data_IF_550133195483
#
_entry.id   IF_550133195483
#
_cell.length_a   1.000
_cell.length_b   1.000
_cell.length_c   1.000
_cell.angle_alpha   90.00
_cell.angle_beta   90.00
_cell.angle_gamma   90.00
#
_symmetry.space_group_name_H-M   'P 1'
#
loop_
_entity.id
_entity.type
_entity.pdbx_description
1 polymer ?
#
# COMPACT_ATOMS: atom_id res chain seq x y z
N UNK A 1 -14.98 -16.78 21.26
CA UNK A 1 -14.87 -16.84 19.43
C UNK A 1 -14.73 -15.51 18.77
N UNK A 2 -13.61 -14.76 18.31
CA UNK A 2 -13.26 -13.39 17.16
C UNK A 2 -11.98 -13.48 17.06
N UNK A 3 -11.56 -14.51 16.36
CA UNK A 3 -9.72 -14.47 16.04
C UNK A 3 -9.91 -13.72 15.15
N UNK A 4 -9.16 -12.91 14.27
CA UNK A 4 -8.71 -13.00 12.80
C UNK A 4 -7.24 -13.56 12.85
N UNK A 5 -7.50 -14.10 11.83
CA UNK A 5 -6.49 -15.23 10.63
C UNK A 5 -5.32 -14.25 10.34
N UNK A 6 -4.22 -14.47 11.11
CA UNK A 6 -3.43 -13.56 11.12
C UNK A 6 -2.48 -13.70 9.50
N UNK A 7 -2.75 -14.70 8.87
CA UNK A 7 -1.88 -14.77 7.67
C UNK A 7 -2.96 -14.86 6.44
N UNK A 8 -3.92 -14.72 6.36
CA UNK A 8 -5.29 -14.42 5.74
C UNK A 8 -5.74 -12.55 5.79
N UNK A 9 -5.38 -11.76 6.93
CA UNK A 9 -5.59 -10.87 6.86
C UNK A 9 -4.23 -10.12 6.24
N UNK A 10 -2.66 -9.96 6.61
CA UNK A 10 -1.69 -9.87 5.81
C UNK A 10 -1.87 -10.48 4.79
N UNK A 11 -2.18 -11.66 3.93
CA UNK A 11 -2.23 -11.24 2.48
C UNK A 11 -2.99 -10.22 1.98
N UNK A 12 -4.67 -10.16 2.32
CA UNK A 12 -5.93 -9.25 1.90
C UNK A 12 -4.25 -7.87 1.93
N UNK A 13 -3.69 -7.56 2.83
CA UNK A 13 -3.39 -6.22 2.78
C UNK A 13 -2.00 -6.32 2.02
N UNK A 14 -1.27 -7.01 1.69
CA UNK A 14 -0.38 -7.11 0.58
C UNK A 14 -0.86 -7.15 -0.64
N UNK A 15 -1.91 -7.71 -1.31
CA UNK A 15 -2.68 -7.93 -2.40
C UNK A 15 -2.89 -6.51 -2.81
N UNK A 16 -4.01 -5.58 -1.88
CA UNK A 16 -4.60 -4.73 -1.71
C UNK A 16 -3.38 -3.24 -1.83
N UNK A 17 -2.03 -3.85 -1.02
CA UNK A 17 -1.10 -2.46 -1.42
C UNK A 17 -0.34 -2.73 -2.90
N UNK A 18 -0.20 -4.06 -3.59
CA UNK A 18 -0.04 -4.37 -4.49
C UNK A 18 -0.56 -3.90 -5.47
N UNK A 19 -2.04 -3.74 -5.64
CA UNK A 19 -3.11 -3.78 -6.34
C UNK A 19 -3.14 -1.87 -6.65
N UNK A 20 -2.91 -1.29 -5.58
CA UNK A 20 -2.23 -0.24 -5.28
C UNK A 20 -1.51 0.69 -5.45
N UNK A 21 0.05 0.01 -5.97
CA UNK A 21 0.98 0.06 -6.74
C UNK A 21 0.68 0.07 -8.36
N UNK A 22 0.00 -1.16 -8.78
CA UNK A 22 -0.09 -1.23 -9.99
C UNK A 22 -1.22 0.17 -10.44
N UNK A 23 -2.07 0.20 -9.91
CA UNK A 23 -2.97 1.28 -10.09
C UNK A 23 -2.23 3.09 -9.92
N UNK A 24 -1.17 3.18 -9.50
CA UNK A 24 -0.70 4.43 -9.16
C UNK A 24 0.42 4.19 -10.44
N UNK A 25 0.90 2.83 -11.58
CA UNK A 25 1.89 2.63 -12.33
C UNK A 25 0.73 3.04 -13.57
N UNK A 26 -0.38 2.93 -13.44
CA UNK A 26 -1.56 2.65 -14.69
C UNK A 26 -1.80 4.49 -14.94
N UNK A 27 -2.06 5.10 -13.40
CA UNK A 27 -2.33 6.88 -13.71
C UNK A 27 -1.20 7.05 -14.22
N UNK A 28 -0.04 7.05 -13.75
CA UNK A 28 1.56 7.13 -14.15
C UNK A 28 1.26 7.19 -16.09
N UNK A 29 1.18 5.62 -16.65
CA UNK A 29 1.16 5.42 -17.83
C UNK A 29 0.38 6.23 -18.99
N UNK A 30 -1.11 6.65 -18.08
CA UNK A 30 -2.26 7.28 -18.88
C UNK A 30 -2.28 8.26 -18.68
N UNK A 31 -2.19 9.35 -17.72
CA UNK A 31 -2.30 10.36 -17.85
C UNK A 31 -1.14 11.97 -17.81
N UNK A 32 -0.08 10.94 -18.02
CA UNK A 32 1.29 11.51 -18.23
C UNK A 32 2.16 12.41 -17.07
N UNK A 33 2.86 13.40 -17.08
CA UNK A 33 3.09 14.00 -16.13
C UNK A 33 2.64 14.87 -14.63
N UNK A 34 2.08 15.90 -16.26
CA UNK A 34 1.25 17.01 -15.35
C UNK A 34 -0.58 16.32 -14.75
N UNK A 35 -0.75 15.34 -15.29
CA UNK A 35 -2.01 14.44 -14.61
C UNK A 35 -1.61 13.53 -13.47
N UNK A 36 -0.69 13.61 -13.18
CA UNK A 36 -0.29 12.84 -12.07
C UNK A 36 0.31 13.34 -11.29
N UNK A 37 0.92 14.56 -11.09
CA UNK A 37 1.30 15.75 -10.32
C UNK A 37 0.00 15.82 -9.98
N UNK A 38 -0.97 16.53 -10.51
CA UNK A 38 -2.30 17.18 -9.83
C UNK A 38 -2.61 15.47 -8.75
N UNK A 39 -2.93 14.62 -9.65
CA UNK A 39 -3.65 13.07 -9.04
C UNK A 39 -2.98 13.54 -7.72
N UNK A 40 -1.49 13.12 -7.40
CA UNK A 40 -0.97 12.83 -6.42
C UNK A 40 -1.00 13.87 -4.86
N UNK A 41 -1.05 15.31 -5.69
CA UNK A 41 -0.86 16.58 -5.14
C UNK A 41 -2.47 16.42 -4.30
N UNK A 42 -3.52 16.26 -5.16
CA UNK A 42 -5.21 15.96 -4.07
C UNK A 42 -4.95 14.78 -3.52
N UNK A 43 -4.54 13.56 -3.60
CA UNK A 43 -4.18 12.51 -2.67
C UNK A 43 -3.29 13.39 -1.18
N UNK A 44 -2.31 13.53 -1.48
CA UNK A 44 -1.01 14.18 -0.39
C UNK A 44 -1.26 15.50 0.22
N UNK A 45 -2.55 16.27 0.28
CA UNK A 45 -3.48 17.29 0.47
C UNK A 45 -1.92 18.12 1.62
N UNK A 46 -1.24 19.36 0.71
CA UNK A 46 -0.38 19.95 0.74
C UNK A 46 1.21 19.55 0.42
N UNK A 47 1.08 18.26 -0.07
CA UNK A 47 2.67 18.19 -0.44
C UNK A 47 2.12 18.46 -1.97
N UNK A 48 3.49 19.07 -2.57
CA UNK A 48 3.94 19.59 -3.88
C UNK A 48 5.01 18.04 -4.10
N UNK A 49 4.34 17.05 -5.10
CA UNK A 49 5.20 16.17 -5.69
C UNK A 49 6.22 16.46 -7.02
N UNK A 50 6.23 17.40 -7.30
CA UNK A 50 6.49 17.87 -9.01
C UNK A 50 7.85 17.99 -8.61
N UNK A 51 8.63 18.68 -7.88
CA UNK A 51 9.82 18.56 -7.52
C UNK A 51 10.60 17.07 -7.96
N UNK A 52 10.09 15.97 -7.19
CA UNK A 52 10.39 14.98 -7.17
C UNK A 52 9.70 13.52 -8.06
N UNK A 53 9.43 13.22 -8.81
CA UNK A 53 8.46 12.76 -9.30
C UNK A 53 9.29 12.74 -10.84
N UNK A 54 9.16 11.36 -11.05
CA UNK A 54 9.89 10.48 -12.09
C UNK A 54 9.38 9.51 -12.69
N UNK A 55 8.98 10.05 -14.12
CA UNK A 55 7.79 9.69 -14.84
C UNK A 55 8.93 7.91 -15.86
N UNK A 56 10.18 8.30 -16.04
CA UNK A 56 10.96 7.06 -16.79
C UNK A 56 11.55 6.53 -15.34
N UNK A 57 10.77 5.01 -15.10
CA UNK A 57 11.16 4.25 -14.33
C UNK A 57 11.29 3.10 -14.94
N UNK A 58 12.63 2.38 -14.76
CA UNK A 58 12.74 1.13 -15.38
C UNK A 58 11.84 -0.33 -14.72
N UNK A 59 11.69 -0.77 -15.56
CA UNK A 59 10.46 -2.04 -15.59
C UNK A 59 10.78 -3.11 -14.10
N UNK A 60 12.29 -2.90 -13.95
CA UNK A 60 12.64 -3.83 -12.77
C UNK A 60 12.58 -2.99 -11.55
N UNK A 61 12.47 -1.76 -11.35
CA UNK A 61 12.73 -0.88 -10.48
C UNK A 61 10.83 -0.93 -9.78
N UNK A 62 10.44 -1.05 -11.20
CA UNK A 62 8.28 -0.82 -10.64
C UNK A 62 7.95 -2.33 -10.00
N UNK A 63 8.53 -3.59 -10.50
CA UNK A 63 8.78 -4.70 -10.01
C UNK A 63 9.29 -4.71 -8.85
N UNK A 64 10.38 -4.52 -8.27
CA UNK A 64 10.41 -4.22 -6.84
C UNK A 64 9.90 -3.32 -5.89
N UNK A 65 9.37 -2.43 -6.38
CA UNK A 65 8.25 -1.78 -6.08
C UNK A 65 7.24 -2.05 -5.63
N UNK A 66 6.47 -2.94 -5.94
CA UNK A 66 5.27 -4.02 -5.84
C UNK A 66 5.61 -4.79 -5.34
N UNK A 67 6.79 -5.34 -4.77
CA UNK A 67 7.54 -6.23 -4.07
C UNK A 67 7.26 -5.76 -2.61
N UNK A 68 8.15 -4.96 -2.43
CA UNK A 68 8.21 -4.01 -1.26
C UNK A 68 7.12 -3.53 -0.51
N UNK A 69 6.15 -3.45 -1.63
CA UNK A 69 4.13 -2.48 -1.05
C UNK A 69 3.76 -3.57 -0.80
N UNK A 70 3.95 -4.88 -1.31
CA UNK A 70 3.47 -5.99 -0.72
C UNK A 70 3.70 -6.39 0.46
N UNK A 71 5.10 -6.51 0.96
CA UNK A 71 5.65 -7.03 2.14
C UNK A 71 5.37 -6.60 3.34
N UNK A 72 5.45 -4.38 2.98
CA UNK A 72 5.10 -3.35 3.80
C UNK A 72 3.84 -3.54 4.43
N UNK A 73 2.58 -3.51 3.34
CA UNK A 73 1.23 -3.65 3.68
C UNK A 73 0.82 -5.05 4.19
N UNK A 74 1.40 -6.40 3.75
CA UNK A 74 1.58 -7.32 4.67
C UNK A 74 2.19 -7.58 5.81
N UNK A 75 3.03 -7.32 6.44
CA UNK A 75 3.19 -6.75 7.40
C UNK A 75 1.73 -6.18 8.34
N UNK A 76 1.57 -5.06 8.17
CA UNK A 76 0.90 -4.11 8.79
C UNK A 76 -0.58 -4.80 9.04
N UNK A 77 -1.14 -5.77 8.10
CA UNK A 77 -2.29 -6.39 7.85
C UNK A 77 -2.03 -7.86 9.63
N UNK A 78 -0.56 -8.49 9.09
CA UNK A 78 -0.20 -9.47 10.23
C UNK A 78 -0.45 -8.71 11.59
N UNK A 79 0.41 -7.61 11.83
CA UNK A 79 0.26 -6.87 12.67
C UNK A 79 -0.96 -6.32 13.53
N UNK A 80 -1.92 -6.24 12.71
CA UNK A 80 -2.90 -5.42 13.01
C UNK A 80 -4.00 -6.77 13.64
N UNK A 81 -4.17 -7.64 12.78
CA UNK A 81 -4.31 -9.09 12.92
C UNK A 81 -4.07 -9.63 14.38
N UNK A 82 -2.56 -9.78 14.88
CA UNK A 82 -1.86 -10.44 15.75
C UNK A 82 -2.54 -9.35 17.22
N UNK A 83 -2.55 -8.12 17.03
CA UNK A 83 -2.70 -6.83 18.15
C UNK A 83 -4.36 -7.14 18.51
N UNK A 84 -5.07 -7.25 17.17
CA UNK A 84 -6.72 -7.49 17.82
C UNK A 84 -6.82 -8.58 18.22
N UNK A 85 -6.20 -10.04 17.98
CA UNK A 85 -6.29 -11.36 18.90
C UNK A 85 -5.81 -11.11 20.13
N UNK A 86 -5.00 -10.43 20.20
CA UNK A 86 -4.54 -10.18 21.64
C UNK A 86 -5.11 -9.29 22.69
N UNK A 87 -5.44 -8.18 22.52
CA UNK A 87 -6.47 -7.26 22.86
C UNK A 87 -7.40 -8.04 23.35
N UNK A 88 -8.22 -8.90 22.61
CA UNK A 88 -9.65 -9.40 22.81
C UNK A 88 -9.62 -10.33 23.67
N UNK A 89 -8.82 -11.23 23.72
CA UNK A 89 -8.19 -12.30 24.52
C UNK A 89 -8.19 -12.05 26.00
N UNK A 90 -7.84 -10.30 26.41
CA UNK A 90 -7.66 -9.90 27.91
C UNK A 90 -9.20 -9.63 28.36
N UNK A 91 -9.91 -9.59 27.56
CA UNK A 91 -11.17 -8.60 27.92
C UNK A 91 -12.02 -9.93 28.73
N UNK A 92 -11.78 -11.41 28.72
CA UNK A 92 -12.35 -12.32 29.71
C UNK A 92 -12.36 -12.91 30.70
N UNK A 93 -12.22 -11.29 31.43
CA UNK A 93 -12.14 -11.44 33.51
C UNK A 93 -13.39 -10.69 33.49
#
# INVERSE_FOLDING_TARGET
MNRINVKKLGFAFGATGALLYIGCVLVMATVGREGTIKFFNSLLHGLDVSAVIRMEIPFWEALIGIVETFILAWLVGACIAAIYNATTERRTT
#
